data_IF_882608455693
#
_entry.id   IF_882608455693
#
_cell.length_a   1.000
_cell.length_b   1.000
_cell.length_c   1.000
_cell.angle_alpha   90.00
_cell.angle_beta   90.00
_cell.angle_gamma   90.00
#
_symmetry.space_group_name_H-M   'P 1'
#
loop_
_entity.id
_entity.type
_entity.pdbx_description
1 polymer ?
#
# COMPACT_ATOMS: atom_id res chain seq x y z
N UNK A 1 32.78 -28.51 7.68
CA UNK A 1 32.62 -27.21 8.66
C UNK A 1 32.76 -25.63 7.83
N UNK A 2 31.95 -25.28 7.42
CA UNK A 2 32.14 -23.56 7.84
C UNK A 2 30.67 -23.07 7.60
N UNK A 3 30.28 -22.69 8.33
CA UNK A 3 28.79 -22.07 8.77
C UNK A 3 29.02 -20.52 7.40
N UNK A 4 28.26 -20.66 6.32
CA UNK A 4 28.05 -19.53 5.75
C UNK A 4 27.42 -18.27 6.79
N UNK A 5 27.30 -17.60 7.91
CA UNK A 5 26.91 -17.20 8.83
C UNK A 5 26.36 -15.72 7.77
N UNK A 6 25.31 -16.03 7.99
CA UNK A 6 24.03 -14.47 6.80
C UNK A 6 24.85 -13.28 7.34
N UNK A 7 24.93 -12.50 6.44
CA UNK A 7 25.68 -11.63 6.40
C UNK A 7 24.87 -10.54 6.45
N UNK A 8 24.52 -10.64 8.04
CA UNK A 8 23.72 -9.28 9.16
C UNK A 8 25.19 -8.25 8.86
N UNK A 9 25.36 -7.25 7.76
CA UNK A 9 25.97 -5.98 8.09
C UNK A 9 25.19 -4.83 8.83
N UNK A 10 26.56 -5.07 10.05
CA UNK A 10 26.07 -3.93 11.01
C UNK A 10 25.63 -3.03 10.28
N UNK A 11 24.62 -1.83 10.64
CA UNK A 11 24.61 -0.28 10.48
C UNK A 11 25.60 0.59 10.00
N UNK A 12 26.42 0.06 11.19
CA UNK A 12 28.00 1.01 11.34
C UNK A 12 28.70 0.35 9.72
N UNK A 13 28.52 -0.95 9.78
CA UNK A 13 29.42 -1.36 8.13
C UNK A 13 28.62 -0.64 6.74
N UNK A 14 27.21 -0.72 7.07
CA UNK A 14 26.63 -0.07 5.80
C UNK A 14 26.68 1.31 5.52
N UNK A 15 27.28 2.11 6.79
CA UNK A 15 27.22 3.55 6.90
C UNK A 15 28.71 4.26 6.11
N UNK A 16 29.36 2.84 6.77
CA UNK A 16 30.51 3.09 6.54
C UNK A 16 30.85 2.65 4.76
N UNK A 17 30.35 1.86 4.39
CA UNK A 17 30.52 1.66 2.89
C UNK A 17 30.37 2.49 1.73
N UNK A 18 28.65 3.63 1.93
CA UNK A 18 28.39 4.50 1.70
C UNK A 18 28.93 6.02 2.13
N UNK A 19 30.17 5.74 2.96
CA UNK A 19 30.45 7.04 3.64
C UNK A 19 30.08 7.97 4.29
N UNK A 20 28.88 7.39 4.76
CA UNK A 20 27.64 8.31 5.62
C UNK A 20 28.34 8.17 7.28
N UNK A 21 27.67 8.86 7.94
CA UNK A 21 27.83 8.70 9.58
C UNK A 21 26.04 7.98 9.82
N UNK A 22 26.50 7.14 11.28
CA UNK A 22 25.10 6.84 11.83
C UNK A 22 24.36 7.68 12.04
N UNK A 23 24.93 8.35 12.44
CA UNK A 23 23.57 9.51 13.01
C UNK A 23 22.75 10.53 11.92
N UNK A 24 23.54 9.85 10.67
CA UNK A 24 23.15 10.99 9.14
C UNK A 24 21.94 9.63 8.73
N UNK A 25 22.56 8.30 9.05
CA UNK A 25 21.39 7.40 8.62
C UNK A 25 20.59 6.88 9.75
N UNK A 26 20.20 7.32 11.48
CA UNK A 26 19.60 7.65 12.00
C UNK A 26 18.66 8.38 11.36
N UNK A 27 18.90 9.92 11.63
CA UNK A 27 18.33 11.15 10.91
C UNK A 27 17.25 10.78 9.77
N UNK A 28 17.96 10.11 8.72
CA UNK A 28 16.93 9.48 7.52
C UNK A 28 15.82 8.91 7.86
N UNK A 29 16.57 7.58 9.04
CA UNK A 29 15.44 6.75 9.13
C UNK A 29 14.18 6.93 9.77
N UNK A 30 14.56 7.90 10.47
CA UNK A 30 13.14 9.14 11.64
C UNK A 30 13.01 9.46 10.23
N UNK A 31 12.71 10.54 9.29
CA UNK A 31 12.11 11.15 8.55
C UNK A 31 12.01 10.32 7.29
N UNK A 32 12.17 9.48 6.92
CA UNK A 32 11.86 8.85 5.33
C UNK A 32 11.65 7.82 5.59
N UNK A 33 11.86 6.63 6.86
CA UNK A 33 11.34 5.03 7.46
C UNK A 33 10.23 4.94 7.03
N UNK A 34 9.19 5.97 7.63
CA UNK A 34 7.74 5.95 7.72
C UNK A 34 7.06 6.63 6.45
N UNK A 35 7.98 7.29 5.64
CA UNK A 35 7.47 7.50 4.42
C UNK A 35 7.22 6.14 3.53
N UNK A 36 7.65 5.09 3.39
CA UNK A 36 7.38 4.16 2.08
C UNK A 36 6.35 2.74 3.16
N UNK A 37 5.93 2.89 4.66
CA UNK A 37 4.61 2.40 5.14
C UNK A 37 3.45 3.24 5.75
N UNK A 38 3.51 5.13 5.22
CA UNK A 38 2.57 5.69 5.20
C UNK A 38 2.10 5.66 3.73
N UNK A 39 2.69 5.57 2.60
CA UNK A 39 2.64 5.04 1.13
C UNK A 39 1.53 4.20 1.16
N UNK A 40 2.26 2.85 1.47
CA UNK A 40 1.65 1.51 1.39
C UNK A 40 0.24 1.03 2.13
N UNK A 41 0.12 2.18 3.56
CA UNK A 41 -1.31 1.99 4.09
C UNK A 41 -2.83 3.24 2.93
N UNK A 42 -2.05 4.54 2.76
CA UNK A 42 -2.68 4.63 1.49
C UNK A 42 -3.07 4.53 0.55
N UNK A 43 -2.25 3.22 -0.13
CA UNK A 43 -2.30 2.39 -0.95
C UNK A 43 -3.69 1.45 -0.14
N UNK A 44 -3.47 0.67 0.44
CA UNK A 44 -4.25 -0.34 0.82
C UNK A 44 -6.15 0.62 1.04
N UNK A 45 -5.89 1.59 1.57
CA UNK A 45 -7.27 2.47 2.33
C UNK A 45 -7.58 2.61 0.45
N UNK A 46 -7.13 3.17 -0.38
CA UNK A 46 -7.89 3.80 -1.65
C UNK A 46 -8.31 2.23 -2.26
N UNK A 47 -7.62 0.95 -2.17
CA UNK A 47 -8.19 0.15 -2.62
C UNK A 47 -9.13 -0.24 -2.29
N UNK A 48 -9.52 -0.34 -0.67
CA UNK A 48 -10.93 -0.64 0.07
C UNK A 48 -11.80 -0.10 -0.65
N UNK A 49 -11.47 1.65 -1.02
CA UNK A 49 -12.29 2.65 -0.62
C UNK A 49 -13.03 2.16 -3.06
N UNK A 50 -12.24 1.79 -3.58
CA UNK A 50 -12.35 1.61 -4.98
C UNK A 50 -13.11 0.27 -5.00
N UNK A 51 -13.21 -0.67 -4.26
CA UNK A 51 -13.94 -1.70 -3.64
C UNK A 51 -15.27 -1.81 -3.46
N UNK A 52 -15.42 -0.82 -2.40
CA UNK A 52 -16.51 -0.16 -1.61
C UNK A 52 -17.34 0.20 -3.02
N UNK A 53 -16.89 0.90 -3.73
CA UNK A 53 -17.47 1.99 -4.80
C UNK A 53 -18.11 1.26 -6.05
N UNK A 54 -17.25 0.16 -5.81
CA UNK A 54 -17.20 -0.70 -7.23
C UNK A 54 -18.91 -1.54 -7.10
N UNK A 55 -18.85 -2.11 -5.54
CA UNK A 55 -20.28 -2.34 -5.06
C UNK A 55 -21.06 -1.81 -5.39
N UNK A 56 -21.37 -0.73 -4.65
CA UNK A 56 -22.68 0.57 -4.84
C UNK A 56 -22.61 1.08 -6.48
N UNK A 57 -21.47 0.89 -7.07
CA UNK A 57 -21.70 1.20 -8.54
C UNK A 57 -22.93 -0.26 -9.05
N UNK A 58 -22.28 -1.05 -8.79
CA UNK A 58 -23.05 -2.82 -9.62
C UNK A 58 -24.66 -2.81 -9.05
N UNK A 59 -25.08 -2.77 -7.73
CA UNK A 59 -25.77 -2.22 -6.87
C UNK A 59 -26.97 -1.52 -7.39
N UNK A 60 -26.59 -0.55 -7.46
CA UNK A 60 -27.26 0.92 -8.09
C UNK A 60 -27.54 0.63 -9.62
N UNK A 61 -26.77 0.33 -10.04
CA UNK A 61 -26.53 -0.40 -11.79
C UNK A 61 -27.93 -1.07 -11.91
N UNK A 62 -27.84 -2.30 -11.18
CA UNK A 62 -29.12 -3.16 -11.29
C UNK A 62 -30.14 -3.03 -10.72
N UNK A 63 -30.43 -2.16 -9.98
CA UNK A 63 -31.71 -1.52 -9.20
C UNK A 63 -32.12 -0.72 -10.25
N UNK A 64 -31.47 0.20 -11.22
CA UNK A 64 -31.72 1.05 -12.22
C UNK A 64 -32.27 0.27 -13.46
N UNK A 65 -31.44 -0.74 -13.71
CA UNK A 65 -32.33 -2.15 -14.93
C UNK A 65 -33.31 -2.90 -14.39
N UNK A 66 -33.59 -2.72 -12.96
CA UNK A 66 -34.86 -3.23 -13.18
C UNK A 66 -36.06 -2.20 -13.18
N UNK A 67 -35.38 -1.11 -12.35
CA UNK A 67 -36.54 0.30 -12.34
C UNK A 67 -37.20 0.36 -14.04
N UNK A 68 -35.90 0.35 -14.73
CA UNK A 68 -36.53 0.58 -16.39
C UNK A 68 -37.11 -0.27 -16.79
N UNK A 69 -36.79 -1.97 -16.63
CA UNK A 69 -37.67 -3.06 -17.18
C UNK A 69 -38.89 -3.00 -16.33
N UNK A 70 -39.42 -2.52 -15.74
CA UNK A 70 -40.67 -2.62 -15.01
C UNK A 70 -41.38 -1.56 -15.70
N UNK A 71 -40.71 -0.57 -15.96
CA UNK A 71 -41.13 0.84 -16.24
C UNK A 71 -41.51 0.63 -17.62
N UNK A 72 -40.48 -0.18 -18.92
CA UNK A 72 -40.78 -0.47 -19.74
C UNK A 72 -42.13 -0.92 -20.19
N UNK A 73 -42.43 -1.77 -19.49
CA UNK A 73 -43.82 -2.81 -19.48
C UNK A 73 -43.94 -3.38 -20.12
N UNK A 74 -44.36 -5.44 -19.57
CA UNK A 74 -44.77 -6.29 -20.77
C UNK A 74 -46.89 -5.90 -20.94
N UNK A 75 -47.31 -5.42 -20.86
CA UNK A 75 -48.26 -5.03 -21.42
C UNK A 75 -48.84 -4.70 -22.34
#
# INVERSE_FOLDING_TARGET
MTPRARTLTSTAEACRRIAVSEQTYYRWRKEYGGLKTDQARRMKDLEKENQRLRRAISDLTLDKLILQEAARGNF
#
